data_IF_605023968910
#
_entry.id   IF_605023968910
#
_cell.length_a   1.000
_cell.length_b   1.000
_cell.length_c   1.000
_cell.angle_alpha   90.00
_cell.angle_beta   90.00
_cell.angle_gamma   90.00
#
_symmetry.space_group_name_H-M   'P 1'
#
loop_
_entity.id
_entity.type
_entity.pdbx_description
1 polymer ?
#
# COMPACT_ATOMS: atom_id res chain seq x y z
N UNK A 1 8.87 12.36 -11.43
CA UNK A 1 10.12 12.12 -12.20
C UNK A 1 10.96 13.29 -12.22
N UNK A 2 11.93 14.40 -11.33
CA UNK A 2 12.86 15.11 -11.88
C UNK A 2 13.61 14.47 -12.25
N UNK A 3 13.87 15.48 -13.83
CA UNK A 3 15.30 15.40 -14.19
C UNK A 3 15.89 17.06 -14.82
N UNK A 4 17.18 16.72 -13.72
CA UNK A 4 18.12 17.73 -14.04
C UNK A 4 19.57 17.71 -14.56
N UNK A 5 19.68 18.61 -15.21
CA UNK A 5 21.22 18.45 -15.99
C UNK A 5 21.96 19.62 -15.30
N UNK A 6 22.79 19.27 -14.58
CA UNK A 6 23.49 20.85 -13.74
C UNK A 6 24.98 20.60 -14.65
N UNK A 7 25.42 22.09 -14.71
CA UNK A 7 26.53 22.86 -15.12
C UNK A 7 27.22 21.28 -15.30
N UNK A 8 28.55 21.71 -16.02
CA UNK A 8 29.23 20.37 -16.29
C UNK A 8 30.15 20.58 -15.24
N UNK A 9 30.85 19.79 -14.76
CA UNK A 9 31.83 19.72 -13.69
C UNK A 9 33.64 20.12 -14.40
N UNK A 10 34.21 20.34 -13.61
CA UNK A 10 35.79 20.56 -14.07
C UNK A 10 36.52 19.67 -15.21
N UNK A 11 35.58 18.15 -14.63
CA UNK A 11 36.10 17.42 -15.47
C UNK A 11 35.41 16.94 -16.91
N UNK A 12 34.74 18.40 -17.41
CA UNK A 12 33.58 17.80 -18.32
C UNK A 12 32.52 16.72 -18.38
N UNK A 13 32.24 16.52 -17.15
CA UNK A 13 31.31 15.76 -16.86
C UNK A 13 30.03 15.67 -16.73
N UNK A 14 29.00 15.91 -17.32
CA UNK A 14 27.18 16.46 -18.03
C UNK A 14 26.82 15.07 -17.16
N UNK A 15 26.41 15.17 -15.29
CA UNK A 15 25.38 13.98 -14.48
C UNK A 15 24.40 14.34 -15.08
N UNK A 16 23.91 12.85 -15.50
CA UNK A 16 22.19 12.79 -15.65
C UNK A 16 21.52 12.77 -14.09
N UNK A 17 21.22 13.46 -13.51
CA UNK A 17 20.30 13.21 -12.01
C UNK A 17 18.68 12.87 -12.45
N UNK A 18 18.85 11.65 -11.92
CA UNK A 18 17.09 11.01 -12.07
C UNK A 18 16.45 10.63 -11.15
N UNK A 19 15.66 11.48 -9.97
CA UNK A 19 14.81 11.42 -8.89
C UNK A 19 13.49 10.89 -9.12
N UNK A 20 13.44 10.06 -8.65
CA UNK A 20 12.19 9.27 -8.77
C UNK A 20 11.25 9.16 -7.34
N UNK A 21 10.58 9.17 -7.19
CA UNK A 21 9.22 8.97 -6.15
C UNK A 21 8.60 7.41 -6.07
N UNK A 22 8.21 7.05 -5.28
CA UNK A 22 7.27 5.93 -5.09
C UNK A 22 6.64 5.23 -5.96
N UNK A 23 6.59 4.25 -7.15
CA UNK A 23 5.83 4.02 -7.84
C UNK A 23 6.23 3.85 -9.25
N UNK A 24 7.36 4.90 -9.47
CA UNK A 24 8.10 5.36 -10.54
C UNK A 24 9.50 4.45 -10.71
N UNK A 25 9.56 3.51 -10.29
CA UNK A 25 10.97 2.94 -10.70
C UNK A 25 10.31 2.32 -11.59
N UNK A 26 9.82 1.49 -12.78
CA UNK A 26 9.60 1.03 -13.81
C UNK A 26 9.91 2.16 -14.78
N UNK A 27 9.15 3.06 -14.57
CA UNK A 27 9.16 4.58 -15.73
C UNK A 27 10.49 5.00 -15.61
N UNK A 28 11.75 5.00 -15.02
CA UNK A 28 13.02 4.83 -15.06
C UNK A 28 13.45 3.94 -15.76
N UNK A 29 13.31 2.94 -15.32
CA UNK A 29 13.68 1.30 -16.12
C UNK A 29 13.40 1.89 -17.55
N UNK A 30 12.51 1.93 -18.20
CA UNK A 30 12.05 2.43 -19.40
C UNK A 30 12.92 3.20 -20.08
N UNK A 31 12.98 4.34 -19.14
CA UNK A 31 13.87 5.14 -19.89
C UNK A 31 15.13 4.91 -20.35
N UNK A 32 16.02 4.10 -19.10
CA UNK A 32 17.44 3.94 -18.96
C UNK A 32 17.88 2.92 -20.23
N UNK A 33 16.42 1.86 -20.43
CA UNK A 33 16.34 0.94 -21.78
C UNK A 33 16.47 1.35 -23.36
N UNK A 34 15.51 2.15 -23.04
CA UNK A 34 15.47 3.01 -24.49
C UNK A 34 16.51 4.02 -24.86
N UNK A 35 17.12 4.53 -23.46
CA UNK A 35 18.30 5.56 -23.77
C UNK A 35 19.86 4.73 -24.52
N UNK A 36 19.68 3.32 -23.63
CA UNK A 36 20.57 2.02 -24.46
C UNK A 36 20.50 1.49 -25.90
N UNK A 37 18.88 1.30 -26.07
CA UNK A 37 18.60 0.99 -27.38
C UNK A 37 18.72 1.91 -28.31
N UNK A 38 18.91 3.14 -28.05
CA UNK A 38 18.79 4.31 -29.00
C UNK A 38 20.36 4.75 -29.53
N UNK A 39 21.47 4.09 -28.59
CA UNK A 39 23.04 4.23 -29.15
C UNK A 39 22.97 3.58 -30.08
N UNK A 40 22.79 1.96 -29.62
CA UNK A 40 22.85 1.29 -30.65
C UNK A 40 22.36 0.78 -32.47
N UNK A 41 21.17 2.05 -32.43
CA UNK A 41 20.48 2.28 -33.73
C UNK A 41 21.13 4.05 -34.81
N UNK A 42 21.34 4.66 -34.21
CA UNK A 42 21.43 6.25 -34.41
C UNK A 42 22.99 6.59 -35.12
N UNK A 43 23.43 6.38 -36.26
CA UNK A 43 24.32 7.88 -37.41
C UNK A 43 23.35 8.82 -37.72
N UNK A 44 21.96 9.14 -36.80
CA UNK A 44 20.99 9.90 -38.18
C UNK A 44 21.54 11.69 -37.76
N UNK A 45 21.67 12.23 -38.45
CA UNK A 45 21.82 13.59 -38.49
C UNK A 45 21.26 14.41 -37.42
N UNK A 46 19.98 14.42 -37.22
CA UNK A 46 18.75 14.95 -36.42
C UNK A 46 19.27 14.52 -34.92
N UNK A 47 20.24 13.43 -34.67
CA UNK A 47 20.24 13.37 -32.94
C UNK A 47 21.72 14.48 -33.28
N UNK A 48 22.45 14.67 -33.77
CA UNK A 48 23.80 15.73 -33.81
C UNK A 48 23.34 17.17 -33.80
N UNK A 49 21.69 17.25 -34.15
CA UNK A 49 21.43 18.79 -34.03
C UNK A 49 20.54 18.89 -32.84
N UNK A 50 20.15 17.40 -31.92
CA UNK A 50 19.60 17.59 -30.71
C UNK A 50 20.86 17.44 -29.51
N UNK A 51 21.73 16.72 -30.14
CA UNK A 51 22.81 16.78 -29.02
C UNK A 51 23.19 18.47 -29.08
N UNK A 52 23.57 19.25 -30.24
CA UNK A 52 24.30 21.07 -29.91
C UNK A 52 23.40 21.42 -29.36
N UNK A 53 21.96 21.34 -29.73
CA UNK A 53 21.24 22.56 -29.18
C UNK A 53 20.52 22.07 -27.67
N UNK A 54 20.41 20.96 -27.45
CA UNK A 54 20.04 20.57 -26.35
C UNK A 54 20.42 20.06 -25.04
N UNK A 55 21.82 19.73 -25.32
CA UNK A 55 23.22 19.32 -24.72
C UNK A 55 22.45 17.89 -24.30
N UNK A 56 22.21 16.83 -24.66
CA UNK A 56 21.58 15.35 -24.14
C UNK A 56 23.14 15.73 -23.43
N UNK A 57 23.34 15.41 -22.51
CA UNK A 57 24.24 15.15 -21.40
C UNK A 57 24.42 13.94 -21.56
N UNK A 58 25.82 13.60 -22.59
CA UNK A 58 26.53 12.04 -22.33
C UNK A 58 25.99 11.09 -21.98
N UNK A 59 24.93 10.74 -21.62
CA UNK A 59 24.57 8.93 -20.84
C UNK A 59 25.45 8.15 -20.98
N UNK A 60 26.77 8.06 -20.01
CA UNK A 60 27.11 6.80 -20.74
C UNK A 60 28.26 7.44 -21.59
N UNK A 61 28.79 8.68 -21.68
CA UNK A 61 30.34 8.70 -22.42
C UNK A 61 31.27 8.60 -21.82
N UNK A 62 32.25 8.26 -21.71
CA UNK A 62 33.30 8.12 -20.94
C UNK A 62 34.67 9.04 -20.74
N UNK A 63 34.65 8.84 -19.63
CA UNK A 63 35.21 10.55 -19.16
C UNK A 63 37.00 10.39 -19.83
N UNK A 64 37.44 11.50 -19.38
CA UNK A 64 38.81 11.97 -20.07
C UNK A 64 39.96 10.29 -19.42
N UNK A 65 39.43 9.36 -18.16
CA UNK A 65 40.28 8.36 -17.81
C UNK A 65 39.30 7.33 -17.95
N UNK A 66 38.08 7.28 -19.03
CA UNK A 66 37.66 6.27 -19.77
C UNK A 66 36.60 5.52 -18.57
N UNK A 67 36.14 6.26 -17.81
CA UNK A 67 34.88 5.54 -16.77
C UNK A 67 33.59 6.23 -17.22
N UNK A 68 32.35 5.06 -16.84
CA UNK A 68 31.26 6.01 -16.68
C UNK A 68 30.31 6.04 -15.99
N UNK A 69 30.33 8.00 -15.87
CA UNK A 69 29.74 7.78 -14.65
C UNK A 69 28.69 7.55 -14.45
N UNK A 70 27.62 6.77 -14.20
CA UNK A 70 26.37 6.90 -13.69
C UNK A 70 25.97 7.00 -12.15
N UNK A 71 25.17 8.48 -11.95
CA UNK A 71 24.87 8.88 -10.66
C UNK A 71 23.39 8.77 -10.49
N UNK A 72 23.34 7.33 -9.45
CA UNK A 72 21.97 7.03 -9.40
C UNK A 72 21.33 7.70 -7.55
N UNK A 73 20.58 8.94 -7.62
CA UNK A 73 20.26 9.39 -6.02
C UNK A 73 18.63 7.83 -6.21
N UNK A 74 18.52 7.34 -5.11
CA UNK A 74 17.35 6.24 -5.15
C UNK A 74 17.12 6.08 -3.42
N UNK A 75 15.80 6.73 -3.35
CA UNK A 75 15.16 6.00 -2.25
C UNK A 75 14.40 5.19 -1.96
N UNK A 76 14.14 4.23 -0.67
CA UNK A 76 13.20 3.32 -0.77
C UNK A 76 13.69 1.95 -1.30
N UNK A 77 13.91 1.23 -0.73
CA UNK A 77 13.57 -0.03 -1.44
C UNK A 77 14.33 -0.30 -2.62
N UNK A 78 15.17 0.52 -3.73
CA UNK A 78 15.37 0.24 -4.94
C UNK A 78 17.13 -0.41 -5.19
N UNK A 79 17.64 -1.34 -4.08
CA UNK A 79 18.42 -2.31 -3.92
C UNK A 79 18.49 -2.86 -5.57
N UNK A 80 17.46 -3.71 -5.99
CA UNK A 80 16.69 -4.29 -6.76
C UNK A 80 17.55 -4.14 -8.10
N UNK A 81 17.40 -2.98 -8.38
CA UNK A 81 17.71 -1.93 -9.87
C UNK A 81 19.39 -2.37 -9.93
N UNK A 82 20.33 -1.91 -9.25
CA UNK A 82 21.09 -2.28 -9.39
C UNK A 82 21.81 -3.49 -9.44
N UNK A 83 21.04 -4.79 -8.72
CA UNK A 83 21.45 -6.32 -8.47
C UNK A 83 21.22 -6.55 -10.63
N UNK A 84 19.88 -6.06 -11.12
CA UNK A 84 19.35 -6.48 -12.08
C UNK A 84 20.53 -6.35 -13.09
N UNK A 85 21.95 -5.38 -12.87
CA UNK A 85 22.49 -4.90 -13.86
C UNK A 85 24.14 -6.05 -14.15
N UNK A 86 24.34 -6.79 -13.29
CA UNK A 86 25.68 -7.34 -13.01
C UNK A 86 25.19 -8.71 -12.63
N UNK A 87 25.11 -9.46 -13.59
CA UNK A 87 25.82 -10.88 -13.00
C UNK A 87 26.99 -11.77 -13.34
N UNK A 88 27.74 -10.95 -13.58
CA UNK A 88 29.29 -11.04 -14.40
C UNK A 88 30.19 -10.20 -13.85
N UNK A 89 30.43 -9.31 -12.74
CA UNK A 89 31.88 -8.92 -12.88
C UNK A 89 31.89 -8.92 -10.99
N UNK A 90 33.41 -8.59 -11.24
CA UNK A 90 33.85 -8.35 -9.33
C UNK A 90 33.86 -7.10 -9.12
N UNK A 91 32.79 -7.05 -8.02
CA UNK A 91 32.75 -5.28 -7.21
C UNK A 91 33.80 -4.99 -6.56
N UNK A 92 34.80 -4.08 -5.99
CA UNK A 92 34.86 -3.86 -5.05
C UNK A 92 34.46 -2.20 -4.85
N UNK A 93 33.46 -2.10 -4.06
CA UNK A 93 33.27 -0.84 -3.30
C UNK A 93 34.28 -0.08 -2.23
N UNK A 94 34.68 0.99 -2.82
CA UNK A 94 35.36 1.88 -2.38
C UNK A 94 34.45 3.20 -1.30
N UNK A 95 34.00 3.23 -0.14
CA UNK A 95 33.51 4.33 0.47
C UNK A 95 34.49 5.41 0.66
N UNK A 96 34.33 6.75 0.28
CA UNK A 96 34.53 7.81 0.66
C UNK A 96 33.65 8.81 0.33
N UNK A 97 33.91 10.20 1.58
CA UNK A 97 32.56 11.16 2.22
C UNK A 97 31.74 11.23 1.57
N UNK A 98 30.36 11.08 1.59
CA UNK A 98 29.10 11.52 0.71
C UNK A 98 28.61 10.77 -0.64
N UNK A 99 29.41 9.89 -1.12
CA UNK A 99 28.37 9.17 -1.98
C UNK A 99 28.80 7.45 -2.34
N UNK A 100 27.94 6.79 -2.64
CA UNK A 100 28.49 5.24 -3.07
C UNK A 100 29.25 5.31 -4.53
N UNK A 101 29.69 5.32 -4.48
CA UNK A 101 31.07 5.08 -6.26
C UNK A 101 30.51 3.36 -6.39
N UNK A 102 30.53 3.15 -7.72
CA UNK A 102 30.40 2.00 -7.90
C UNK A 102 31.95 2.03 -9.09
N UNK A 103 33.04 1.29 -8.67
CA UNK A 103 34.31 1.92 -9.60
C UNK A 103 34.01 0.38 -10.60
N UNK A 104 33.86 0.31 -11.98
CA UNK A 104 34.12 -1.10 -12.94
C UNK A 104 35.83 -0.57 -13.42
N UNK A 105 36.71 -1.29 -13.00
CA UNK A 105 38.18 -1.12 -13.55
C UNK A 105 38.14 -3.00 -14.04
N UNK A 106 39.16 -2.74 -14.82
CA UNK A 106 39.74 -3.25 -15.71
C UNK A 106 41.48 -3.10 -14.58
N UNK A 107 42.44 -3.99 -14.46
CA UNK A 107 44.06 -3.85 -13.70
C UNK A 107 44.68 -3.01 -14.22
N UNK A 108 44.97 -1.74 -13.25
CA UNK A 108 46.02 -1.33 -13.07
C UNK A 108 46.07 -0.13 -11.98
N UNK A 109 47.50 -0.38 -11.32
CA UNK A 109 47.55 1.01 -10.14
C UNK A 109 47.78 2.42 -10.69
N UNK A 110 47.36 2.97 -9.60
CA UNK A 110 48.47 4.41 -8.96
C UNK A 110 47.47 5.24 -7.83
N UNK A 111 48.01 5.38 -6.77
CA UNK A 111 47.30 6.47 -5.68
C UNK A 111 47.97 7.65 -5.94
N UNK A 112 47.99 9.21 -5.92
CA UNK A 112 48.20 10.07 -5.39
C UNK A 112 47.09 10.90 -4.51
N UNK A 113 47.68 11.84 -3.57
CA UNK A 113 46.36 12.44 -2.36
C UNK A 113 46.54 13.63 -2.51
N UNK A 114 45.56 14.59 -2.71
CA UNK A 114 45.14 15.76 -2.28
C UNK A 114 43.84 16.50 -1.39
N UNK A 115 43.97 17.03 0.21
CA UNK A 115 43.10 17.59 0.77
C UNK A 115 42.76 18.93 0.51
N UNK A 116 41.71 19.74 0.45
CA UNK A 116 41.32 20.78 0.75
C UNK A 116 39.85 20.95 2.04
N UNK A 117 40.27 21.83 2.82
CA UNK A 117 39.30 22.35 4.02
C UNK A 117 37.98 22.80 3.34
N UNK A 118 36.64 22.75 3.87
CA UNK A 118 35.60 22.91 3.93
C UNK A 118 34.24 22.17 5.13
N UNK A 119 34.41 22.17 6.22
CA UNK A 119 33.71 20.82 6.13
C UNK A 119 32.93 21.02 7.45
N UNK A 120 32.41 22.32 8.21
CA UNK A 120 31.60 21.71 9.29
C UNK A 120 30.38 22.04 9.30
N UNK A 121 29.61 23.57 8.33
CA UNK A 121 27.99 23.36 8.15
C UNK A 121 27.50 21.82 7.43
N UNK A 122 28.43 21.33 6.31
CA UNK A 122 28.78 20.69 5.46
C UNK A 122 28.01 19.38 6.49
N UNK A 123 29.23 18.51 7.30
CA UNK A 123 29.06 17.34 8.11
C UNK A 123 28.05 17.83 9.53
N UNK A 124 27.23 18.81 9.75
CA UNK A 124 26.27 18.68 10.48
C UNK A 124 24.65 18.71 9.45
N UNK A 125 24.69 18.59 8.32
CA UNK A 125 23.40 18.60 7.73
C UNK A 125 23.80 17.14 7.22
N UNK A 126 25.07 16.51 7.52
CA UNK A 126 25.29 15.08 7.02
C UNK A 126 24.92 13.91 7.67
N UNK A 127 25.40 14.32 9.06
CA UNK A 127 24.79 13.50 10.18
C UNK A 127 23.62 13.24 10.40
N UNK A 128 22.69 14.60 10.29
CA UNK A 128 21.34 14.76 10.31
C UNK A 128 20.61 13.55 9.22
N UNK A 129 20.91 13.77 8.02
CA UNK A 129 20.84 12.84 6.96
C UNK A 129 20.61 11.62 7.77
N UNK A 130 21.76 10.77 7.71
CA UNK A 130 22.76 9.45 7.90
C UNK A 130 21.34 8.92 9.40
N UNK A 131 20.98 9.81 9.89
CA UNK A 131 20.58 9.73 11.51
C UNK A 131 19.01 9.37 10.75
N UNK A 132 18.32 10.16 10.14
CA UNK A 132 17.28 9.70 9.38
C UNK A 132 17.44 8.74 8.25
N UNK A 133 18.07 8.48 7.32
CA UNK A 133 18.15 7.05 6.92
C UNK A 133 18.15 6.11 7.77
N UNK A 134 19.18 5.89 8.18
CA UNK A 134 19.09 4.29 9.34
C UNK A 134 18.11 4.88 10.30
N UNK A 135 17.35 5.54 10.54
CA UNK A 135 15.96 5.53 11.39
C UNK A 135 15.50 4.93 10.49
N UNK A 136 14.91 5.23 9.49
CA UNK A 136 13.81 4.51 8.26
C UNK A 136 14.31 3.53 7.89
N UNK A 137 15.22 2.85 7.78
CA UNK A 137 16.31 1.63 7.32
C UNK A 137 15.95 0.62 8.93
N UNK A 138 15.79 1.19 9.99
CA UNK A 138 15.60 0.36 11.55
C UNK A 138 14.10 0.37 11.30
N UNK A 139 13.11 1.11 11.14
CA UNK A 139 11.76 0.98 11.44
C UNK A 139 11.75 0.11 10.34
N UNK A 140 11.94 0.09 8.48
CA UNK A 140 11.76 -0.68 8.02
C UNK A 140 11.96 -2.21 7.91
N UNK A 141 13.04 -2.11 9.12
CA UNK A 141 13.57 -3.84 8.95
C UNK A 141 12.65 -4.17 10.11
N UNK A 142 12.62 -3.85 11.26
CA UNK A 142 11.38 -3.88 11.92
C UNK A 142 9.91 -4.46 11.63
N UNK A 143 9.37 -3.42 10.30
CA UNK A 143 7.75 -3.87 10.06
C UNK A 143 8.17 -4.98 9.10
N UNK A 144 9.85 -5.17 8.71
CA UNK A 144 9.08 -6.28 7.90
C UNK A 144 9.90 -7.41 8.67
N UNK A 145 10.66 -7.21 9.83
CA UNK A 145 10.79 -8.45 10.53
C UNK A 145 9.67 -8.98 11.13
N UNK A 146 8.76 -7.76 11.60
CA UNK A 146 6.84 -8.10 11.83
C UNK A 146 6.33 -8.88 10.77
N UNK A 147 6.53 -8.86 9.90
CA UNK A 147 5.52 -9.13 8.82
C UNK A 147 6.05 -10.44 8.62
N UNK A 148 7.47 -10.34 8.49
CA UNK A 148 8.70 -11.96 8.41
C UNK A 148 8.22 -12.96 9.65
N UNK A 149 8.20 -12.52 10.77
CA UNK A 149 7.44 -13.37 11.84
C UNK A 149 6.02 -13.61 11.70
N UNK A 150 5.25 -12.90 11.72
CA UNK A 150 4.01 -12.93 11.23
C UNK A 150 3.72 -13.96 9.95
N UNK A 151 4.37 -14.14 8.83
CA UNK A 151 4.51 -15.27 7.40
C UNK A 151 5.45 -16.23 8.57
N UNK A 152 6.43 -16.46 9.35
CA UNK A 152 6.93 -18.23 9.96
C UNK A 152 5.79 -18.54 10.69
N UNK A 153 4.98 -17.62 11.21
CA UNK A 153 4.14 -17.94 12.52
C UNK A 153 3.13 -18.51 11.78
N UNK A 154 2.55 -18.08 10.63
CA UNK A 154 1.78 -18.88 9.90
C UNK A 154 1.91 -19.71 8.81
N UNK A 155 3.10 -19.79 8.79
CA UNK A 155 3.78 -21.51 7.97
C UNK A 155 3.63 -22.25 8.77
N UNK A 156 3.65 -21.98 9.92
CA UNK A 156 4.04 -22.94 11.29
C UNK A 156 2.55 -23.14 11.81
N UNK A 157 2.01 -22.03 12.44
CA UNK A 157 0.44 -22.42 12.68
C UNK A 157 -0.39 -23.35 11.58
N UNK A 158 -0.20 -22.86 9.91
CA UNK A 158 -1.07 -24.48 9.33
C UNK A 158 -0.88 -25.48 9.86
N UNK A 159 0.44 -25.93 10.34
CA UNK A 159 0.86 -27.26 10.53
C UNK A 159 0.11 -27.57 11.74
N UNK A 160 -0.28 -27.32 12.67
CA UNK A 160 -1.02 -27.12 13.53
C UNK A 160 -2.10 -26.99 13.97
N UNK A 161 -3.12 -27.68 13.17
CA UNK A 161 -4.85 -27.61 12.83
C UNK A 161 -5.74 -27.43 14.00
N UNK A 162 -5.09 -26.76 15.11
CA UNK A 162 -5.96 -26.02 16.31
C UNK A 162 -7.24 -25.07 15.76
N UNK A 163 -7.91 -25.41 14.83
CA UNK A 163 -9.03 -24.45 14.66
C UNK A 163 -9.40 -23.95 15.99
N UNK A 164 -9.68 -22.40 16.55
CA UNK A 164 -10.20 -22.56 17.21
C UNK A 164 -12.01 -22.23 17.56
N UNK A 165 -12.42 -23.34 17.87
CA UNK A 165 -13.86 -23.78 18.08
C UNK A 165 -14.56 -22.55 19.15
N UNK A 166 -15.77 -22.06 18.25
CA UNK A 166 -16.89 -21.31 18.99
C UNK A 166 -16.90 -21.46 20.59
N UNK A 167 -17.07 -22.92 20.30
CA UNK A 167 -17.73 -23.02 21.76
C UNK A 167 -16.51 -22.81 22.78
N UNK A 168 -15.31 -22.80 22.57
CA UNK A 168 -14.05 -22.03 23.69
C UNK A 168 -13.86 -20.69 23.35
N UNK A 169 -14.53 -19.99 23.43
CA UNK A 169 -14.58 -18.16 23.26
C UNK A 169 -15.04 -18.12 24.31
N UNK A 170 -14.23 -17.18 24.96
CA UNK A 170 -14.29 -16.29 26.47
C UNK A 170 -14.25 -14.77 25.96
N UNK A 171 -15.43 -14.03 25.78
CA UNK A 171 -15.48 -12.50 25.92
C UNK A 171 -14.73 -11.70 26.67
N UNK A 172 -14.36 -12.54 28.13
CA UNK A 172 -13.37 -12.00 29.30
C UNK A 172 -12.05 -11.92 28.33
N UNK A 173 -11.12 -13.26 27.87
CA UNK A 173 -10.11 -12.80 27.28
C UNK A 173 -9.48 -12.67 26.07
N UNK A 174 -10.34 -12.01 25.43
CA UNK A 174 -10.17 -11.12 24.42
C UNK A 174 -9.44 -9.71 24.80
N UNK A 175 -8.75 -9.29 23.91
CA UNK A 175 -7.54 -8.17 23.57
C UNK A 175 -8.39 -7.25 22.81
N UNK A 176 -8.45 -7.81 21.49
CA UNK A 176 -8.64 -6.87 20.47
C UNK A 176 -9.99 -7.49 19.61
N UNK A 177 -10.45 -6.53 19.39
CA UNK A 177 -11.88 -6.79 18.41
C UNK A 177 -11.73 -5.64 17.27
N UNK A 178 -11.56 -7.04 16.38
CA UNK A 178 -11.49 -6.11 14.62
C UNK A 178 -12.76 -6.24 14.31
N UNK A 179 -13.18 -5.04 13.49
CA UNK A 179 -14.29 -5.31 12.76
C UNK A 179 -13.86 -4.92 11.18
N UNK A 180 -15.07 -5.69 10.16
CA UNK A 180 -15.12 -4.96 8.64
C UNK A 180 -15.69 -3.88 9.14
N UNK A 181 -15.06 -2.70 8.34
CA UNK A 181 -16.03 -1.27 7.65
C UNK A 181 -17.03 -1.25 7.16
N UNK A 182 -16.84 -1.90 6.28
CA UNK A 182 -17.72 -1.85 4.60
C UNK A 182 -18.92 -2.29 5.07
N UNK A 183 -18.78 -3.87 5.59
CA UNK A 183 -19.96 -4.66 6.08
C UNK A 183 -21.04 -4.40 7.16
N UNK A 184 -19.82 -4.52 7.63
CA UNK A 184 -20.84 -4.19 9.43
C UNK A 184 -20.65 -2.80 10.10
N UNK A 185 -20.17 -1.80 9.82
CA UNK A 185 -19.74 -0.68 10.28
C UNK A 185 -20.57 0.49 9.94
N UNK A 186 -20.38 0.50 8.02
CA UNK A 186 -20.94 1.41 7.49
C UNK A 186 -22.49 0.70 6.60
N UNK A 187 -23.35 2.04 6.19
CA UNK A 187 -24.58 2.19 5.63
C UNK A 187 -23.61 2.15 3.81
N UNK A 188 -23.22 1.17 2.94
CA UNK A 188 -22.11 1.12 2.11
C UNK A 188 -23.27 1.80 1.29
N UNK A 189 -24.25 0.97 0.89
CA UNK A 189 -25.38 1.05 -0.32
C UNK A 189 -25.81 2.28 -0.46
N UNK A 190 -26.48 2.87 0.66
CA UNK A 190 -27.33 3.93 0.64
C UNK A 190 -27.03 5.04 0.94
N UNK A 191 -25.11 5.44 1.32
CA UNK A 191 -24.26 5.99 1.27
C UNK A 191 -23.84 6.80 0.32
N UNK A 192 -23.35 5.32 -0.82
CA UNK A 192 -22.70 5.47 -2.14
C UNK A 192 -24.31 6.06 -3.41
N UNK A 193 -25.08 5.32 -3.16
CA UNK A 193 -26.57 5.89 -3.66
C UNK A 193 -26.71 7.57 -3.35
N UNK A 194 -26.13 8.15 -2.21
CA UNK A 194 -26.72 9.87 -1.57
C UNK A 194 -25.18 10.48 -2.24
N UNK A 195 -24.19 10.20 -2.63
CA UNK A 195 -23.29 10.51 -2.54
C UNK A 195 -23.05 10.65 -4.40
N UNK A 196 -23.68 9.24 -5.02
CA UNK A 196 -23.83 9.44 -6.99
C UNK A 196 -24.38 10.13 -6.77
N UNK A 197 -25.69 10.44 -6.68
CA UNK A 197 -26.69 11.08 -6.78
C UNK A 197 -25.99 12.71 -6.74
N UNK A 198 -25.94 13.21 -5.56
CA UNK A 198 -25.20 14.72 -5.75
C UNK A 198 -24.55 14.57 -6.47
N UNK A 199 -22.98 13.89 -6.83
CA UNK A 199 -22.21 14.00 -7.90
C UNK A 199 -22.43 14.13 -9.44
N UNK A 200 -23.41 13.18 -9.44
CA UNK A 200 -23.93 12.89 -11.04
C UNK A 200 -25.44 13.59 -10.62
N UNK A 201 -26.11 14.48 -11.18
CA UNK A 201 -27.41 15.11 -10.69
C UNK A 201 -28.22 14.82 -11.79
N UNK A 202 -27.25 14.49 -13.07
CA UNK A 202 -28.26 14.11 -13.85
C UNK A 202 -29.09 12.71 -14.24
N UNK A 203 -28.50 12.03 -13.16
CA UNK A 203 -28.77 10.77 -13.27
C UNK A 203 -30.33 10.40 -12.44
N UNK A 204 -31.07 9.27 -12.84
CA UNK A 204 -32.19 8.89 -12.52
C UNK A 204 -31.94 8.60 -10.91
N UNK A 205 -33.24 8.52 -10.33
CA UNK A 205 -32.82 7.98 -8.73
C UNK A 205 -32.56 5.96 -9.78
N UNK A 206 -33.26 5.55 -10.58
CA UNK A 206 -32.88 4.28 -10.66
C UNK A 206 -31.40 4.08 -11.38
N UNK A 207 -31.29 4.79 -11.88
CA UNK A 207 -29.47 4.63 -12.66
C UNK A 207 -28.56 5.33 -11.57
N UNK A 208 -28.95 5.82 -10.86
CA UNK A 208 -28.38 5.90 -9.37
C UNK A 208 -27.77 4.57 -9.06
N UNK A 209 -29.29 3.85 -8.30
CA UNK A 209 -29.33 2.18 -7.99
C UNK A 209 -28.65 1.80 -8.20
N UNK A 210 -28.67 1.78 -9.65
CA UNK A 210 -27.68 0.51 -10.51
C UNK A 210 -26.18 0.71 -10.30
N UNK A 211 -26.43 2.15 -10.98
CA UNK A 211 -24.87 2.64 -10.67
C UNK A 211 -24.17 1.93 -9.23
N UNK A 212 -25.11 2.11 -8.17
CA UNK A 212 -24.25 1.91 -7.44
C UNK A 212 -24.05 0.24 -7.16
N UNK A 213 -25.19 -0.44 -7.49
CA UNK A 213 -24.83 -1.81 -7.28
C UNK A 213 -23.54 -2.10 -8.09
N UNK A 214 -23.80 -1.84 -9.33
CA UNK A 214 -22.72 -2.27 -10.52
C UNK A 214 -21.74 -2.40 -9.80
N UNK A 215 -21.16 -0.94 -9.48
CA UNK A 215 -19.73 -0.41 -8.60
C UNK A 215 -19.90 -1.55 -7.47
N UNK A 216 -20.66 -2.02 -6.69
CA UNK A 216 -20.49 -2.67 -5.46
C UNK A 216 -20.13 -3.91 -5.43
N UNK A 217 -21.03 -4.87 -7.51
CA UNK A 217 -20.37 -5.97 -7.45
C UNK A 217 -19.52 -6.16 -7.86
N UNK A 218 -18.69 -4.92 -9.03
CA UNK A 218 -17.24 -4.96 -9.23
C UNK A 218 -16.54 -5.25 -8.19
N UNK A 219 -16.65 -4.20 -7.32
CA UNK A 219 -15.84 -4.55 -5.45
C UNK A 219 -15.84 -5.74 -5.30
N UNK A 220 -16.97 -6.23 -5.44
CA UNK A 220 -17.25 -7.86 -4.48
C UNK A 220 -16.22 -8.71 -5.46
N UNK A 221 -16.02 -8.54 -6.17
CA UNK A 221 -16.05 -9.54 -7.27
C UNK A 221 -14.35 -9.92 -7.44
N UNK A 222 -13.72 -9.03 -6.64
CA UNK A 222 -12.21 -9.11 -6.14
C UNK A 222 -12.38 -9.78 -4.87
N UNK A 223 -12.99 -9.96 -3.87
CA UNK A 223 -12.79 -10.91 -2.88
C UNK A 223 -12.23 -12.02 -2.98
N UNK A 224 -11.50 -12.20 -1.96
CA UNK A 224 -10.05 -12.90 -2.10
C UNK A 224 -9.16 -13.05 -2.96
N UNK A 225 -9.21 -12.16 -3.70
CA UNK A 225 -7.83 -11.86 -4.61
C UNK A 225 -6.61 -10.98 -4.15
N UNK A 226 -5.31 -11.85 -4.42
CA UNK A 226 -3.93 -11.37 -4.15
C UNK A 226 -3.75 -10.75 -5.55
N UNK A 227 -3.39 -9.44 -4.98
CA UNK A 227 -2.83 -8.70 -6.53
C UNK A 227 -1.36 -8.90 -6.18
N UNK A 228 -0.64 -8.99 -7.41
CA UNK A 228 0.83 -8.52 -7.58
C UNK A 228 1.15 -7.50 -7.14
N UNK A 229 2.08 -7.23 -6.58
CA UNK A 229 2.54 -5.87 -5.96
C UNK A 229 3.50 -4.94 -7.78
N UNK A 230 3.61 -5.98 -8.12
CA UNK A 230 3.66 -5.44 -9.80
C UNK A 230 3.06 -4.83 -10.25
N UNK A 231 1.12 -4.90 -10.08
CA UNK A 231 0.16 -4.36 -10.71
C UNK A 231 -0.21 -3.45 -9.64
N UNK A 232 -0.18 -3.33 -8.70
CA UNK A 232 -0.61 -2.37 -7.90
C UNK A 232 0.19 -2.92 -6.10
N UNK A 233 0.12 -1.33 -5.65
CA UNK A 233 0.46 -1.88 -3.87
C UNK A 233 -1.13 -1.01 -3.37
N UNK A 234 -1.82 -0.43 -3.72
CA UNK A 234 -3.24 -0.27 -3.53
C UNK A 234 -4.19 -1.01 -4.17
N UNK A 235 -4.37 -2.04 -3.90
CA UNK A 235 -5.33 -2.89 -4.23
C UNK A 235 -6.96 -2.52 -4.61
N UNK A 236 -7.27 -1.58 -3.11
CA UNK A 236 -8.60 -1.12 -3.23
C UNK A 236 -8.86 -0.19 -4.20
N UNK A 237 -7.98 1.21 -4.56
CA UNK A 237 -7.92 2.05 -5.35
C UNK A 237 -7.77 1.78 -6.76
N UNK A 238 -6.95 0.61 -6.86
CA UNK A 238 -6.81 0.14 -8.26
C UNK A 238 -8.28 -0.40 -8.54
N UNK A 239 -8.83 -1.08 -8.01
CA UNK A 239 -10.33 -1.75 -8.21
C UNK A 239 -10.90 -0.90 -8.09
N UNK A 240 -11.76 -0.15 -7.07
CA UNK A 240 -12.65 1.29 -7.15
C UNK A 240 -12.77 1.70 -8.74
N UNK A 241 -11.65 2.38 -8.77
CA UNK A 241 -10.71 3.00 -10.21
C UNK A 241 -10.77 2.71 -11.56
N UNK A 242 -11.04 1.60 -11.44
CA UNK A 242 -10.37 0.64 -12.95
C UNK A 242 -11.89 0.21 -12.51
N UNK A 243 -12.88 -0.43 -12.39
CA UNK A 243 -14.31 -0.72 -12.02
C UNK A 243 -15.28 0.35 -12.50
N UNK A 244 -15.10 1.93 -11.58
CA UNK A 244 -15.47 3.18 -12.08
C UNK A 244 -15.29 3.56 -13.54
N UNK A 245 -14.42 3.37 -14.33
CA UNK A 245 -14.16 4.03 -15.47
C UNK A 245 -15.27 2.82 -16.29
N UNK A 246 -15.23 1.65 -15.83
CA UNK A 246 -16.06 0.68 -17.31
C UNK A 246 -17.66 0.86 -16.83
N UNK A 247 -17.86 1.79 -15.49
CA UNK A 247 -19.52 1.57 -15.23
C UNK A 247 -20.07 3.42 -15.54
N UNK A 248 -18.81 4.24 -15.37
CA UNK A 248 -18.80 5.59 -16.15
C UNK A 248 -19.65 5.31 -17.82
N UNK A 249 -18.35 4.40 -18.59
CA UNK A 249 -18.53 4.02 -19.73
C UNK A 249 -19.97 3.12 -20.26
N UNK A 250 -20.14 2.45 -19.27
CA UNK A 250 -21.83 1.24 -19.39
C UNK A 250 -22.93 2.94 -19.35
N UNK A 251 -23.01 3.88 -18.61
CA UNK A 251 -23.79 4.92 -18.60
C UNK A 251 -23.73 5.90 -19.74
N UNK A 252 -22.85 5.70 -20.38
CA UNK A 252 -22.43 6.89 -21.26
C UNK A 252 -21.84 8.55 -20.72
N UNK A 253 -20.94 7.95 -19.82
CA UNK A 253 -20.78 9.31 -18.95
C UNK A 253 -19.00 9.52 -19.06
N UNK A 254 -18.43 8.61 -20.25
CA UNK A 254 -16.48 9.17 -19.88
C UNK A 254 -16.71 9.63 -20.66
N UNK A 255 -17.29 10.43 -21.49
CA UNK A 255 -16.80 11.61 -21.43
C UNK A 255 -17.16 13.04 -20.71
N UNK A 256 -17.98 12.64 -19.91
CA UNK A 256 -18.40 14.05 -19.21
C UNK A 256 -17.55 13.71 -17.37
N UNK A 257 -17.35 12.57 -17.42
CA UNK A 257 -16.76 12.71 -16.17
C UNK A 257 -15.44 11.97 -16.50
N UNK A 258 -14.65 12.26 -17.14
CA UNK A 258 -13.42 11.70 -17.48
C UNK A 258 -12.24 11.17 -16.48
N UNK A 259 -11.19 10.25 -16.88
CA UNK A 259 -10.50 9.54 -15.47
C UNK A 259 -9.43 10.59 -15.06
N UNK A 260 -9.63 10.75 -13.58
CA UNK A 260 -8.72 11.85 -13.15
C UNK A 260 -9.41 13.22 -13.00
N UNK A 261 -10.58 13.60 -13.75
CA UNK A 261 -11.81 15.03 -13.05
C UNK A 261 -11.70 15.02 -11.61
N UNK A 262 -12.33 16.33 -11.42
CA UNK A 262 -12.66 16.57 -10.04
C UNK A 262 -13.67 15.75 -9.85
N UNK A 263 -14.75 15.36 -10.57
CA UNK A 263 -16.04 14.47 -10.47
C UNK A 263 -15.31 13.21 -9.85
N UNK A 264 -14.46 12.09 -11.09
CA UNK A 264 -13.82 10.94 -11.36
C UNK A 264 -13.30 11.37 -9.67
N UNK A 265 -12.40 11.50 -9.02
CA UNK A 265 -11.74 11.64 -7.50
C UNK A 265 -12.48 12.06 -6.87
N UNK A 266 -13.97 12.69 -6.78
CA UNK A 266 -15.29 12.75 -5.73
C UNK A 266 -15.53 11.41 -5.75
N UNK A 267 -16.15 10.85 -6.84
CA UNK A 267 -16.39 9.38 -6.90
C UNK A 267 -15.42 8.82 -5.99
N UNK A 268 -14.48 8.52 -6.29
CA UNK A 268 -13.55 7.35 -5.54
C UNK A 268 -13.88 7.51 -4.46
N UNK A 269 -13.29 9.20 -4.01
CA UNK A 269 -13.11 9.41 -2.75
C UNK A 269 -14.59 9.05 -1.48
N UNK A 270 -15.58 9.08 -2.11
CA UNK A 270 -17.11 8.71 -1.58
C UNK A 270 -16.89 7.57 -1.26
N UNK A 271 -15.97 6.60 -0.97
CA UNK A 271 -15.89 5.14 -0.10
C UNK A 271 -15.41 5.76 0.78
N UNK A 272 -14.48 7.21 1.17
CA UNK A 272 -14.19 7.56 2.48
C UNK A 272 -15.29 7.91 2.87
N UNK A 273 -16.43 8.24 2.57
CA UNK A 273 -17.99 9.35 3.18
C UNK A 273 -18.64 8.40 3.16
N UNK A 274 -18.81 7.78 4.19
CA UNK A 274 -20.10 6.65 3.95
C UNK A 274 -20.64 7.08 5.24
N UNK A 275 -21.88 6.56 5.28
CA UNK A 275 -22.50 6.82 7.14
C UNK A 275 -22.23 5.91 8.04
N UNK A 276 -22.68 5.78 9.08
CA UNK A 276 -22.30 4.81 10.13
C UNK A 276 -23.68 4.29 10.00
N UNK A 277 -23.73 2.66 10.18
CA UNK A 277 -25.24 2.28 10.98
C UNK A 277 -25.29 2.67 12.09
N UNK A 278 -26.79 2.47 12.25
CA UNK A 278 -27.20 3.24 13.66
C UNK A 278 -26.67 2.24 14.63
N UNK A 279 -26.54 3.17 15.74
CA UNK A 279 -25.56 2.25 16.94
C UNK A 279 -24.76 2.70 17.10
N UNK A 280 -23.76 2.40 16.02
CA UNK A 280 -22.39 1.55 15.55
C UNK A 280 -21.54 2.93 16.40
N UNK A 281 -21.65 3.90 16.72
CA UNK A 281 -21.50 5.24 17.42
C UNK A 281 -21.04 5.13 19.04
N UNK A 282 -22.35 4.07 19.65
CA UNK A 282 -22.17 4.03 20.83
C UNK A 282 -21.81 2.38 21.12
N UNK A 283 -22.25 1.34 20.23
CA UNK A 283 -21.43 1.00 20.82
C UNK A 283 -19.76 0.57 20.53
N UNK A 284 -19.27 0.92 19.48
CA UNK A 284 -17.64 0.67 19.68
C UNK A 284 -17.23 1.89 20.80
N UNK A 285 -18.08 3.37 21.64
CA UNK A 285 -17.48 3.59 22.46
C UNK A 285 -17.45 2.97 23.99
N UNK A 286 -18.49 1.65 23.92
CA UNK A 286 -18.67 1.02 24.83
C UNK A 286 -17.48 0.26 24.90
N UNK A 287 -17.40 -0.56 23.76
CA UNK A 287 -16.45 -1.59 23.69
C UNK A 287 -15.27 -1.26 23.95
N UNK A 288 -15.21 0.43 23.37
CA UNK A 288 -13.45 0.36 23.37
C UNK A 288 -13.11 0.77 24.89
N UNK A 289 -14.10 0.69 25.47
CA UNK A 289 -13.62 0.90 27.56
C UNK A 289 -13.08 -0.46 27.88
N UNK A 290 -13.36 -1.58 26.84
CA UNK A 290 -12.64 -3.20 27.92
C UNK A 290 -11.94 -3.46 26.65
N UNK A 291 -12.18 -3.34 25.73
CA UNK A 291 -10.80 -3.41 24.50
C UNK A 291 -10.71 -2.24 23.97
N UNK A 292 -8.90 -3.22 22.82
CA UNK A 292 -8.77 -2.53 21.99
C UNK A 292 -9.45 -3.09 20.44
N UNK A 293 -9.71 -1.44 20.01
CA UNK A 293 -10.67 -2.10 18.67
C UNK A 293 -9.63 -1.89 17.59
N UNK A 294 -9.67 -2.36 16.36
CA UNK A 294 -9.46 -2.33 14.95
C UNK A 294 -10.20 -2.18 13.71
N UNK A 295 -9.98 -1.92 12.87
CA UNK A 295 -10.59 -2.09 11.71
C UNK A 295 -9.65 -3.04 10.77
N UNK A 296 -10.81 -4.26 10.45
CA UNK A 296 -9.39 -5.11 9.61
C UNK A 296 -10.77 -5.06 8.50
N UNK A 297 -10.59 -4.48 7.16
CA UNK A 297 -10.92 -3.72 5.64
C UNK A 297 -10.15 -4.16 4.56
N UNK A 298 -10.80 -4.55 3.14
CA UNK A 298 -9.81 -4.41 2.14
C UNK A 298 -9.85 -3.22 1.82
N UNK A 299 -10.33 -1.91 2.33
CA UNK A 299 -10.01 -0.33 2.40
C UNK A 299 -8.24 -0.47 2.31
N UNK A 300 -8.04 0.48 1.34
CA UNK A 300 -6.74 0.93 1.84
C UNK A 300 -6.58 1.94 2.90
N UNK A 301 -5.53 2.16 3.43
CA UNK A 301 -5.33 2.64 4.46
C UNK A 301 -5.51 4.18 4.60
N UNK A 302 -5.71 5.35 3.69
CA UNK A 302 -6.19 6.13 3.39
C UNK A 302 -7.75 6.43 3.62
N UNK A 303 -8.10 5.44 3.07
CA UNK A 303 -9.81 5.62 2.52
C UNK A 303 -10.38 5.27 4.05
N UNK A 304 -9.63 3.93 4.84
CA UNK A 304 -10.20 3.81 5.85
C UNK A 304 -10.15 4.99 6.91
N UNK A 305 -9.11 5.06 6.98
CA UNK A 305 -9.09 6.90 8.03
C UNK A 305 -10.08 7.53 7.66
N UNK A 306 -10.08 7.79 6.18
CA UNK A 306 -11.03 9.45 6.00
C UNK A 306 -12.56 8.48 6.14
N UNK A 307 -12.74 6.86 6.33
CA UNK A 307 -14.27 6.60 6.40
C UNK A 307 -14.43 6.86 7.84
N UNK A 308 -13.78 6.29 8.92
CA UNK A 308 -13.11 6.31 10.50
C UNK A 308 -13.69 8.08 10.74
N UNK A 309 -13.08 9.34 9.97
CA UNK A 309 -13.28 10.40 10.56
C UNK A 309 -14.95 10.61 10.82
N UNK A 310 -15.73 10.01 10.78
CA UNK A 310 -16.97 10.51 10.56
C UNK A 310 -17.66 9.92 12.36
N UNK A 311 -16.35 9.10 13.24
CA UNK A 311 -16.69 8.44 14.38
C UNK A 311 -16.06 9.63 15.26
N UNK A 312 -16.61 9.91 16.57
CA UNK A 312 -15.98 10.53 17.52
C UNK A 312 -14.54 10.56 17.61
N UNK A 313 -13.75 11.43 18.21
CA UNK A 313 -12.45 11.14 18.65
C UNK A 313 -12.22 10.71 20.34
N UNK A 314 -13.86 10.37 20.57
CA UNK A 314 -13.90 9.82 21.74
C UNK A 314 -13.73 8.27 21.51
N UNK A 315 -13.96 7.71 20.20
CA UNK A 315 -13.41 6.06 19.96
C UNK A 315 -12.27 5.80 19.43
N UNK A 316 -11.74 5.46 20.64
CA UNK A 316 -10.30 4.83 20.12
C UNK A 316 -10.28 3.27 19.50
N UNK A 317 -10.46 3.40 18.00
CA UNK A 317 -9.53 2.61 17.03
C UNK A 317 -7.89 2.76 17.01
N UNK A 318 -7.44 1.85 17.64
CA UNK A 318 -6.38 1.54 18.08
C UNK A 318 -5.40 1.20 16.66
N UNK A 319 -6.15 0.35 15.80
CA UNK A 319 -5.46 -0.52 14.70
C UNK A 319 -6.63 -0.18 13.32
N UNK A 320 -5.81 0.18 12.14
CA UNK A 320 -6.32 0.42 10.82
C UNK A 320 -5.31 -1.23 10.29
N UNK A 321 -6.05 -1.80 9.78
CA UNK A 321 -5.30 -3.22 9.06
C UNK A 321 -5.80 -3.00 7.24
N UNK A 322 -5.51 -2.88 6.97
CA UNK A 322 -5.57 -2.49 5.37
C UNK A 322 -5.11 -3.36 4.57
N UNK A 323 -5.58 -3.48 3.22
CA UNK A 323 -5.37 -4.44 2.19
C UNK A 323 -3.99 -3.86 1.37
N UNK A 324 -3.44 -2.80 1.65
CA UNK A 324 -2.04 -2.24 1.04
C UNK A 324 -1.12 -3.13 0.88
N UNK A 325 -0.14 -3.13 0.34
CA UNK A 325 0.76 -3.52 0.24
C UNK A 325 1.57 -3.13 1.70
N UNK A 326 1.96 -4.76 2.70
CA UNK A 326 3.01 -5.61 1.79
C UNK A 326 1.91 -7.10 1.89
N UNK A 327 0.89 -6.56 2.76
CA UNK A 327 -0.45 -7.57 2.24
C UNK A 327 -1.21 -7.89 0.42
N UNK A 328 -1.43 -6.84 0.06
CA UNK A 328 -1.69 -6.83 -1.31
C UNK A 328 -2.68 -7.78 -1.63
N UNK A 329 -3.88 -7.79 -0.82
CA UNK A 329 -4.65 -8.97 -0.75
C UNK A 329 -6.44 -8.40 -0.05
N UNK A 330 -7.02 -9.25 -0.41
CA UNK A 330 -8.33 -8.70 -0.14
C UNK A 330 -9.08 -10.47 0.76
N UNK A 331 -9.63 -9.60 2.08
CA UNK A 331 -10.18 -11.13 2.47
C UNK A 331 -10.92 -12.04 1.49
N UNK A 332 -10.93 -13.02 2.14
CA UNK A 332 -10.95 -14.17 2.41
C UNK A 332 -9.52 -14.73 2.63
N UNK A 333 -8.34 -13.79 2.41
CA UNK A 333 -6.74 -13.95 2.47
C UNK A 333 -6.57 -13.71 3.71
N UNK A 334 -5.96 -15.13 3.94
CA UNK A 334 -4.91 -15.27 5.73
C UNK A 334 -4.05 -14.12 5.84
N UNK A 335 -3.43 -13.18 4.66
CA UNK A 335 -2.87 -12.36 5.40
C UNK A 335 -3.16 -11.10 5.88
N UNK A 336 -4.83 -11.22 5.43
CA UNK A 336 -5.49 -10.04 6.30
C UNK A 336 -5.72 -10.30 7.23
N UNK A 337 -6.17 -11.28 8.06
CA UNK A 337 -6.18 -11.62 9.69
C UNK A 337 -4.98 -11.72 10.08
N UNK A 338 -3.95 -12.54 9.72
CA UNK A 338 -2.67 -12.31 10.56
C UNK A 338 -1.71 -10.92 10.91
N UNK A 339 -2.83 -9.75 10.58
CA UNK A 339 -2.60 -8.25 10.57
C UNK A 339 -2.43 -8.44 12.52
N UNK A 340 -3.47 -8.93 12.56
CA UNK A 340 -4.30 -8.48 13.81
C UNK A 340 -3.79 -9.38 15.39
N UNK A 341 -2.72 -10.50 14.31
CA UNK A 341 -2.17 -11.15 15.91
C UNK A 341 -0.60 -10.36 16.45
N UNK A 342 -0.61 -9.65 15.24
CA UNK A 342 0.97 -8.55 16.00
C UNK A 342 0.57 -7.64 16.99
N UNK A 343 -0.79 -7.24 17.03
CA UNK A 343 -1.91 -6.47 18.47
C UNK A 343 -1.32 -7.46 19.30
N UNK A 344 -1.67 -8.58 19.61
CA UNK A 344 -2.39 -9.47 20.43
C UNK A 344 -0.75 -10.74 20.55
N UNK A 345 0.70 -10.57 20.70
CA UNK A 345 1.57 -11.23 20.60
C UNK A 345 1.68 -12.70 20.02
N UNK A 346 0.88 -12.67 18.96
CA UNK A 346 0.62 -14.08 18.07
C UNK A 346 -0.45 -14.67 18.80
N UNK A 347 -1.12 -14.69 19.83
CA UNK A 347 -2.50 -15.52 20.59
C UNK A 347 -3.71 -15.35 19.95
N UNK A 348 -4.15 -16.14 19.12
CA UNK A 348 -5.38 -15.86 18.02
C UNK A 348 -6.43 -16.31 19.05
N UNK A 349 -6.39 -16.45 20.24
CA UNK A 349 -7.62 -16.67 21.34
C UNK A 349 -8.09 -15.44 21.97
N UNK A 350 -7.25 -14.34 21.63
CA UNK A 350 -7.38 -13.31 22.30
C UNK A 350 -7.68 -11.87 21.03
N UNK A 351 -7.95 -12.65 19.66
CA UNK A 351 -8.60 -11.65 18.70
C UNK A 351 -10.13 -12.57 18.42
N UNK A 352 -11.09 -11.20 18.43
CA UNK A 352 -12.12 -11.61 17.41
C UNK A 352 -12.51 -10.80 16.45
N UNK A 353 -12.75 -11.25 14.99
CA UNK A 353 -13.00 -10.48 14.18
C UNK A 353 -14.94 -10.25 14.02
N UNK A 354 -15.57 -8.90 13.92
CA UNK A 354 -16.56 -9.14 13.61
C UNK A 354 -17.20 -8.72 12.04
N UNK A 355 -17.87 -9.03 11.23
CA UNK A 355 -18.16 -8.79 9.81
C UNK A 355 -19.29 -8.65 9.62
N UNK A 356 -19.65 -7.79 8.75
CA UNK A 356 -21.13 -7.77 8.27
C UNK A 356 -21.70 -8.95 7.07
N UNK A 357 -20.54 -9.77 6.43
CA UNK A 357 -21.31 -11.52 6.14
C UNK A 357 -20.28 -12.47 6.19
N UNK A 358 -21.10 -13.38 5.90
CA UNK A 358 -20.75 -14.79 6.63
C UNK A 358 -19.26 -15.06 5.68
N UNK A 359 -19.04 -15.12 4.38
CA UNK A 359 -17.86 -14.97 3.83
C UNK A 359 -16.71 -14.55 4.72
N UNK A 360 -16.69 -13.13 5.10
CA UNK A 360 -15.85 -12.62 5.83
C UNK A 360 -15.37 -13.81 7.08
N UNK A 361 -16.25 -14.00 7.97
CA UNK A 361 -16.24 -14.99 9.32
C UNK A 361 -15.79 -15.90 9.02
N UNK A 362 -15.90 -16.84 7.90
CA UNK A 362 -15.39 -18.02 7.60
C UNK A 362 -13.72 -17.64 7.58
N UNK A 363 -13.47 -16.40 6.47
CA UNK A 363 -12.15 -16.48 6.49
C UNK A 363 -11.38 -16.25 7.65
N UNK A 364 -11.79 -15.57 8.56
CA UNK A 364 -11.22 -15.13 9.65
C UNK A 364 -11.37 -16.78 10.77
N UNK A 365 -12.57 -17.67 10.28
CA UNK A 365 -12.30 -18.54 11.30
C UNK A 365 -11.67 -19.69 10.68
N UNK A 366 -11.22 -19.96 9.46
CA UNK A 366 -10.14 -20.94 8.86
C UNK A 366 -8.78 -20.34 8.89
N UNK A 367 -8.66 -19.03 8.95
CA UNK A 367 -7.45 -18.47 9.96
C UNK A 367 -6.99 -18.87 11.21
N UNK A 368 -8.25 -19.09 11.81
CA UNK A 368 -7.84 -19.81 13.59
C UNK A 368 -8.59 -18.82 13.99
N UNK A 369 -9.06 -17.55 14.32
CA UNK A 369 -9.39 -16.38 15.12
C UNK A 369 -10.73 -16.70 15.12
N UNK A 370 -10.91 -15.94 16.02
CA UNK A 370 -13.01 -15.91 16.71
C UNK A 370 -13.55 -14.88 15.43
N UNK A 371 -14.66 -15.57 15.13
CA UNK A 371 -15.28 -14.60 14.24
C UNK A 371 -16.94 -14.47 14.66
N UNK A 372 -17.58 -13.36 14.39
CA UNK A 372 -18.89 -13.29 14.23
C UNK A 372 -19.77 -12.06 13.16
N UNK A 373 -20.75 -13.01 12.84
CA UNK A 373 -21.73 -11.63 11.93
C UNK A 373 -22.74 -10.91 12.41
N UNK A 374 -22.92 -9.92 12.19
CA UNK A 374 -23.91 -8.52 12.01
C UNK A 374 -25.00 -9.20 10.49
N UNK A 375 -25.19 -10.15 10.45
CA UNK A 375 -26.01 -10.68 9.24
C UNK A 375 -26.43 -12.48 10.01
N UNK A 376 -27.86 -12.66 10.88
CA UNK A 376 -28.40 -13.44 11.40
C UNK A 376 -28.34 -14.80 10.55
N UNK A 377 -28.23 -14.77 9.06
CA UNK A 377 -27.88 -15.69 8.09
C UNK A 377 -27.34 -16.59 7.94
N UNK A 378 -25.77 -15.94 8.70
CA UNK A 378 -24.76 -16.41 9.01
C UNK A 378 -24.45 -17.72 9.87
N UNK A 379 -25.39 -17.64 10.33
CA UNK A 379 -25.68 -19.16 11.13
C UNK A 379 -25.60 -20.40 10.50
N UNK A 380 -26.62 -20.33 9.33
CA UNK A 380 -26.74 -21.28 8.34
C UNK A 380 -25.45 -21.77 7.62
N UNK A 381 -24.46 -21.31 7.94
CA UNK A 381 -23.58 -20.85 7.05
C UNK A 381 -22.64 -22.01 7.51
N UNK A 382 -21.45 -23.00 6.67
CA UNK A 382 -20.47 -23.44 6.87
C UNK A 382 -19.28 -23.13 6.56
N UNK A 383 -17.35 -22.67 7.29
CA UNK A 383 -18.39 -22.63 8.80
C UNK A 383 -18.95 -22.06 9.86
N UNK A 384 -19.72 -22.11 10.63
CA UNK A 384 -20.82 -21.33 11.26
C UNK A 384 -19.39 -20.16 12.11
N UNK A 385 -20.21 -18.60 12.06
CA UNK A 385 -19.74 -18.01 13.16
C UNK A 385 -19.79 -18.31 14.81
N UNK A 386 -19.32 -17.77 15.34
CA UNK A 386 -19.32 -17.99 16.86
C UNK A 386 -20.55 -17.14 17.14
N UNK A 387 -20.74 -16.12 16.95
CA UNK A 387 -22.54 -15.91 16.92
C UNK A 387 -22.92 -15.11 15.84
N UNK A 388 -23.75 -14.78 15.32
CA UNK A 388 -24.54 -14.07 14.57
C UNK A 388 -25.63 -12.62 14.54
N UNK A 389 -26.29 -11.84 14.63
CA UNK A 389 -27.05 -10.82 14.84
C UNK A 389 -27.06 -9.72 13.95
N UNK A 390 -28.33 -9.76 13.97
CA UNK A 390 -29.53 -8.65 12.90
C UNK A 390 -28.57 -7.61 13.35
N UNK A 391 -28.92 -7.22 14.42
CA UNK A 391 -28.31 -5.52 14.87
C UNK A 391 -26.67 -5.40 15.64
N UNK A 392 -25.63 -4.67 15.73
CA UNK A 392 -24.88 -3.94 16.69
C UNK A 392 -25.23 -4.19 17.70
N UNK A 393 -26.36 -3.58 18.09
CA UNK A 393 -26.30 -3.12 19.68
C UNK A 393 -26.54 -4.57 20.64
N UNK A 394 -26.59 -5.49 19.83
CA UNK A 394 -26.44 -7.19 20.41
C UNK A 394 -24.92 -7.42 20.98
N UNK A 395 -24.09 -6.95 20.47
CA UNK A 395 -22.92 -6.64 21.00
C UNK A 395 -22.77 -6.58 22.25
N UNK A 396 -23.42 -5.61 22.74
CA UNK A 396 -23.34 -4.90 24.08
C UNK A 396 -23.98 -6.58 25.12
N UNK A 397 -24.83 -6.73 25.12
CA UNK A 397 -25.28 -7.56 26.15
C UNK A 397 -23.80 -9.14 25.50
N UNK A 398 -23.87 -9.19 24.12
CA UNK A 398 -22.79 -10.16 24.42
C UNK A 398 -21.42 -10.17 24.96
N UNK A 399 -20.86 -8.82 24.90
CA UNK A 399 -19.91 -8.63 25.79
C UNK A 399 -19.62 -8.03 26.88
N UNK A 400 -21.00 -8.08 27.28
CA UNK A 400 -21.38 -7.67 29.35
C UNK A 400 -20.42 -6.07 29.08
N UNK A 401 -20.76 -5.03 28.26
CA UNK A 401 -20.30 -3.22 28.20
C UNK A 401 -21.87 -2.29 28.17
#
# INVERSE_FOLDING_TARGET
>A
IIISFPDVDSDDNSSLHIAVTNGQAINAEILLRRAKEKKTESNDAYDQIVHEKFGLASINSSNKSHHYPLHLAVMNNHLTIIKFHNSNTNLKSVQMENHIYIDIKNDESYFEKKSNKTSYEFQFFYVVAVIFILLACTLLIEHSALYMKARASTTELISSSASTSCSSLNVSTLRLITFDLFGALMLSESSMNGNIASLLPSLSLSDVQKFTKDWLSAYASFFGTSFPPSLTHQPFQWVIRSSLIKILDSFGLSEAVPEGSITFNALVSAWGKLQPRNATKEVLTRLSRKYQLGVLSNGDKQTLQSALSVFSSSINISFILSSDYPVNCFKSCSAMYAQALAAVDGDMTKVLHVAGSAYDTHGALIFGIFSGALDKSAMHTKPKPCFAFDNIVQLLTFFDV
#
